data_IF_275553085850
#
_entry.id   IF_275553085850
#
_cell.length_a   1.000
_cell.length_b   1.000
_cell.length_c   1.000
_cell.angle_alpha   90.00
_cell.angle_beta   90.00
_cell.angle_gamma   90.00
#
_symmetry.space_group_name_H-M   'P 1'
#
loop_
_entity.id
_entity.type
_entity.pdbx_description
1 polymer ?
#
# COMPACT_ATOMS: atom_id res chain seq x y z
N UNK A 1 35.07 39.56 7.43
CA UNK A 1 33.54 38.77 8.38
C UNK A 1 32.57 38.83 6.95
N UNK A 2 32.20 39.52 6.09
CA UNK A 2 31.49 38.95 5.02
C UNK A 2 31.97 37.54 4.00
N UNK A 3 33.35 37.35 3.93
CA UNK A 3 33.69 36.28 3.20
C UNK A 3 33.60 34.83 4.09
N UNK A 4 33.35 35.03 5.03
CA UNK A 4 32.75 33.67 6.30
C UNK A 4 31.49 33.57 6.26
N UNK A 5 30.76 34.79 6.49
CA UNK A 5 29.50 34.52 6.12
C UNK A 5 28.84 33.78 4.57
N UNK A 6 29.68 34.38 3.59
CA UNK A 6 29.25 33.42 2.53
C UNK A 6 29.70 32.29 2.22
N UNK A 7 30.56 31.95 3.03
CA UNK A 7 31.11 30.69 3.00
C UNK A 7 30.27 29.65 3.96
N UNK A 8 30.04 30.22 4.91
CA UNK A 8 28.83 29.67 6.09
C UNK A 8 27.29 29.18 5.37
N UNK A 9 26.82 30.44 4.80
CA UNK A 9 25.60 29.96 3.95
C UNK A 9 25.82 29.15 2.71
N UNK A 10 26.81 29.40 1.70
CA UNK A 10 27.24 28.06 1.14
C UNK A 10 27.05 26.49 1.63
N UNK A 11 27.82 26.37 2.74
CA UNK A 11 27.67 25.17 3.43
C UNK A 11 26.30 24.58 3.80
N UNK A 12 25.79 25.52 4.44
CA UNK A 12 24.62 25.35 4.88
C UNK A 12 23.57 25.07 4.18
N UNK A 13 23.46 25.49 3.06
CA UNK A 13 22.96 25.01 1.44
C UNK A 13 23.13 23.80 0.70
N UNK A 14 24.21 22.98 0.78
CA UNK A 14 25.09 22.06 0.81
C UNK A 14 24.17 20.93 1.60
N UNK A 15 24.05 20.58 2.51
CA UNK A 15 23.62 19.87 3.46
C UNK A 15 22.00 20.11 3.23
N UNK A 16 20.82 20.92 2.73
CA UNK A 16 19.63 20.64 2.82
C UNK A 16 19.59 19.96 1.07
N UNK A 17 20.23 19.97 0.52
CA UNK A 17 20.27 18.84 -1.37
C UNK A 17 20.67 17.72 -0.99
N UNK A 18 21.72 17.66 0.02
CA UNK A 18 21.86 15.68 0.29
C UNK A 18 20.81 15.15 0.73
N UNK A 19 19.65 16.14 1.20
CA UNK A 19 18.48 15.53 1.62
C UNK A 19 17.54 14.30 0.52
N UNK A 20 17.85 14.85 -0.94
CA UNK A 20 17.08 14.18 -1.85
C UNK A 20 18.00 13.10 -2.56
N UNK A 21 18.51 12.85 -1.79
CA UNK A 21 19.56 11.22 -2.12
C UNK A 21 18.26 10.60 -1.62
N UNK A 22 17.48 9.88 -2.69
CA UNK A 22 16.54 8.88 -2.39
C UNK A 22 17.14 7.55 -2.54
N UNK A 23 17.47 6.50 -1.53
CA UNK A 23 18.15 5.45 -2.19
C UNK A 23 17.17 4.84 -3.17
N UNK A 24 17.70 4.23 -3.83
CA UNK A 24 16.59 3.10 -4.78
C UNK A 24 15.90 2.34 -4.04
N UNK A 25 14.54 2.37 -3.61
CA UNK A 25 13.50 1.56 -2.70
C UNK A 25 13.30 -0.04 -3.21
N UNK A 26 14.45 -0.32 -4.31
CA UNK A 26 13.82 -1.51 -4.42
C UNK A 26 15.73 -1.83 -4.89
N UNK A 27 16.38 -2.95 -3.88
CA UNK A 27 17.37 -3.27 -3.49
C UNK A 27 17.93 -4.49 -4.69
N UNK A 28 16.72 -4.91 -5.24
CA UNK A 28 17.04 -6.17 -6.20
C UNK A 28 15.64 -6.38 -7.01
N UNK A 29 15.29 -5.75 -8.38
CA UNK A 29 14.58 -5.77 -8.93
C UNK A 29 15.13 -7.40 -9.99
N UNK A 30 14.28 -8.66 -9.82
CA UNK A 30 14.01 -9.46 -10.26
C UNK A 30 13.36 -9.88 -11.63
N UNK A 31 13.55 -9.13 -12.67
CA UNK A 31 13.07 -9.57 -14.26
C UNK A 31 12.29 -10.30 -14.09
N UNK A 32 10.93 -10.38 -14.14
CA UNK A 32 9.92 -11.65 -14.30
C UNK A 32 9.27 -12.42 -13.29
N UNK A 33 9.83 -11.56 -12.02
CA UNK A 33 9.48 -12.21 -10.57
C UNK A 33 8.52 -11.38 -10.10
N UNK A 34 7.56 -11.95 -9.50
CA UNK A 34 6.50 -10.91 -8.63
C UNK A 34 7.40 -10.59 -6.94
N UNK A 35 8.13 -9.15 -6.63
CA UNK A 35 8.91 -9.15 -5.68
C UNK A 35 7.96 -8.67 -4.21
N UNK A 36 6.50 -9.15 -4.34
CA UNK A 36 5.32 -8.38 -3.27
C UNK A 36 5.70 -9.39 -2.39
N UNK A 37 4.69 -9.23 -1.21
CA UNK A 37 3.82 -10.41 -0.43
C UNK A 37 3.58 -11.57 -1.45
N UNK A 38 3.80 -12.88 -1.04
CA UNK A 38 2.30 -13.65 -1.72
C UNK A 38 1.17 -13.52 -1.50
N UNK A 39 0.84 -13.46 -2.97
CA UNK A 39 -1.13 -13.60 -2.68
C UNK A 39 -1.77 -14.38 -1.77
N UNK A 40 -2.53 -14.17 -0.90
CA UNK A 40 -3.03 -15.08 -0.23
C UNK A 40 -4.52 -15.17 -0.59
N UNK A 41 -4.96 -16.17 -0.63
CA UNK A 41 -6.24 -16.70 -0.92
C UNK A 41 -7.62 -15.62 0.10
N UNK A 42 -8.08 -14.74 -0.31
CA UNK A 42 -9.66 -13.88 0.26
C UNK A 42 -9.85 -14.35 1.73
N UNK A 43 -9.51 -16.37 1.89
CA UNK A 43 -10.44 -16.42 2.65
C UNK A 43 -9.56 -16.90 3.86
N UNK A 44 -8.14 -16.72 3.48
CA UNK A 44 -7.01 -17.31 4.10
C UNK A 44 -6.92 -15.76 5.62
N UNK A 45 -7.54 -15.62 6.18
CA UNK A 45 -7.27 -14.42 7.08
C UNK A 45 -8.13 -15.17 8.48
N UNK A 46 -8.04 -14.19 9.65
CA UNK A 46 -8.77 -14.86 11.01
C UNK A 46 -9.97 -14.73 10.65
N UNK A 47 -10.50 -14.00 10.22
CA UNK A 47 -12.34 -13.97 10.13
C UNK A 47 -12.64 -15.27 9.28
N UNK A 48 -12.06 -15.98 8.48
CA UNK A 48 -12.89 -16.97 7.75
C UNK A 48 -11.62 -18.48 8.34
N UNK A 49 -10.47 -17.78 8.75
CA UNK A 49 -9.52 -19.02 9.39
C UNK A 49 -9.23 -20.60 7.43
N UNK A 50 -9.34 -19.95 6.74
CA UNK A 50 -9.54 -21.02 5.60
C UNK A 50 -10.70 -21.18 4.84
N UNK A 51 -11.83 -21.05 5.23
CA UNK A 51 -13.16 -21.40 5.17
C UNK A 51 -13.16 -20.56 3.91
N UNK A 52 -13.06 -21.10 2.50
CA UNK A 52 -13.92 -20.43 1.23
C UNK A 52 -14.89 -20.52 1.32
N UNK A 53 -16.01 -21.21 1.95
CA UNK A 53 -17.84 -21.24 1.83
C UNK A 53 -18.13 -20.18 2.10
N UNK A 54 -17.65 -20.20 3.78
CA UNK A 54 -18.18 -19.08 4.72
C UNK A 54 -17.95 -17.64 4.18
N UNK A 55 -16.81 -17.66 3.51
CA UNK A 55 -16.10 -16.25 3.02
C UNK A 55 -17.03 -15.97 1.68
N UNK A 56 -17.40 -16.90 0.60
CA UNK A 56 -18.27 -16.93 -0.78
C UNK A 56 -20.02 -16.36 0.31
N UNK A 57 -20.39 -17.03 1.05
CA UNK A 57 -21.47 -16.41 1.67
C UNK A 57 -21.10 -15.25 2.15
N UNK A 58 -20.65 -14.47 2.76
CA UNK A 58 -20.48 -13.52 3.36
C UNK A 58 -20.54 -12.57 2.19
N UNK A 59 -19.37 -12.81 0.80
CA UNK A 59 -19.86 -11.91 -0.32
C UNK A 59 -21.00 -11.47 -0.55
N UNK A 60 -21.51 -13.02 -1.04
CA UNK A 60 -22.96 -13.01 -1.52
C UNK A 60 -24.11 -12.03 -0.61
N UNK A 61 -23.81 -11.96 0.23
CA UNK A 61 -24.68 -11.32 1.80
C UNK A 61 -24.26 -9.96 1.65
N UNK A 62 -23.27 -9.46 1.52
CA UNK A 62 -23.15 -8.09 1.32
C UNK A 62 -23.54 -7.63 0.13
N UNK A 63 -23.59 -8.46 -1.40
CA UNK A 63 -23.95 -8.09 -2.65
C UNK A 63 -25.37 -7.70 -2.47
N UNK A 64 -25.98 -8.68 -2.05
CA UNK A 64 -27.67 -8.65 -1.84
C UNK A 64 -28.32 -7.42 -1.31
N UNK A 65 -27.10 -6.61 0.27
CA UNK A 65 -27.08 -6.09 0.88
C UNK A 65 -26.90 -4.96 0.36
N UNK A 66 -26.36 -4.52 -1.32
CA UNK A 66 -26.66 -3.29 -1.77
C UNK A 66 -27.01 -3.38 -2.96
N UNK A 67 -28.06 -4.91 -3.37
CA UNK A 67 -29.10 -4.64 -4.48
C UNK A 67 -30.00 -3.83 -4.24
N UNK A 68 -30.47 -3.08 -4.56
CA UNK A 68 -31.57 -1.73 -4.74
C UNK A 68 -32.93 -2.90 -5.16
N UNK A 69 -32.63 -3.77 -6.60
CA UNK A 69 -34.33 -4.81 -6.67
C UNK A 69 -34.58 -5.14 -5.06
N UNK A 70 -33.11 -5.95 -4.03
CA UNK A 70 -33.64 -6.56 -3.19
C UNK A 70 -34.12 -5.69 -2.04
N UNK A 71 -33.75 -4.75 -1.73
CA UNK A 71 -33.73 -3.59 -0.90
C UNK A 71 -35.36 -3.29 -0.89
N UNK A 72 -35.69 -2.80 -1.89
CA UNK A 72 -36.69 -2.66 -1.84
C UNK A 72 -38.08 -3.27 -2.58
N UNK A 73 -37.86 -4.66 -3.10
CA UNK A 73 -38.80 -5.80 -2.84
C UNK A 73 -39.11 -6.15 -1.87
N UNK A 74 -38.45 -6.17 -0.13
CA UNK A 74 -38.67 -6.73 0.83
C UNK A 74 -38.60 -8.29 0.14
N UNK A 75 -37.08 -8.67 0.32
CA UNK A 75 -36.74 -10.14 0.56
C UNK A 75 -36.93 -10.89 1.68
#
# INVERSE_FOLDING_TARGET
MNRMLILATVAALAWTVAGCGEKPSVTVYKQGQYQGKPDKQPWDNDQFKGDKTAWEKSVKARNLGQNEYVRISGG
#
